data_IF_286749037266
#
_entry.id   IF_286749037266
#
_cell.length_a   1.000
_cell.length_b   1.000
_cell.length_c   1.000
_cell.angle_alpha   90.00
_cell.angle_beta   90.00
_cell.angle_gamma   90.00
#
_symmetry.space_group_name_H-M   'P 1'
#
loop_
_entity.id
_entity.type
_entity.pdbx_description
1 polymer ?
#
# COMPACT_ATOMS: atom_id res chain seq x y z
N UNK A 1 -27.55 -17.51 -15.51
CA UNK A 1 -26.18 -16.81 -15.93
C UNK A 1 -25.40 -17.39 -14.75
N UNK A 2 -24.33 -18.31 -15.33
CA UNK A 2 -23.38 -17.91 -14.37
C UNK A 2 -22.47 -17.11 -15.11
N UNK A 3 -21.97 -16.45 -13.71
CA UNK A 3 -21.02 -15.69 -13.14
C UNK A 3 -19.80 -15.66 -13.83
N UNK A 4 -18.90 -15.58 -14.71
CA UNK A 4 -18.23 -16.10 -15.11
C UNK A 4 -16.64 -15.16 -14.25
N UNK A 5 -16.72 -15.66 -13.11
CA UNK A 5 -15.59 -15.35 -11.80
C UNK A 5 -14.01 -15.31 -12.63
N UNK A 6 -13.55 -14.59 -13.13
CA UNK A 6 -11.98 -15.40 -13.46
C UNK A 6 -11.26 -16.04 -12.38
N UNK A 7 -10.60 -16.74 -12.40
CA UNK A 7 -9.70 -17.23 -11.64
C UNK A 7 -8.76 -16.49 -10.97
N UNK A 8 -8.92 -15.80 -10.32
CA UNK A 8 -8.25 -14.65 -9.36
C UNK A 8 -7.20 -15.62 -8.51
N UNK A 9 -5.33 -14.56 -8.63
CA UNK A 9 -4.44 -15.53 -8.22
C UNK A 9 -5.04 -15.42 -6.66
N UNK A 10 -3.71 -16.39 -6.01
CA UNK A 10 -3.77 -16.53 -4.18
C UNK A 10 -4.04 -15.55 -3.64
N UNK A 11 -5.13 -15.56 -2.56
CA UNK A 11 -5.03 -14.09 -1.40
C UNK A 11 -4.58 -13.97 -0.36
N UNK A 12 -3.19 -14.43 -1.05
CA UNK A 12 -2.05 -14.47 0.28
C UNK A 12 -1.20 -13.80 -0.86
N UNK A 13 -1.15 -12.62 -1.43
CA UNK A 13 -0.46 -12.05 -2.48
C UNK A 13 0.90 -11.26 -1.30
N UNK A 14 1.84 -11.48 -1.66
CA UNK A 14 2.59 -10.58 -1.04
C UNK A 14 2.62 -9.28 -1.48
N UNK A 15 3.53 -8.17 -0.70
CA UNK A 15 3.88 -6.77 -1.37
C UNK A 15 4.79 -6.80 -2.40
N UNK A 16 5.78 -7.87 -2.16
CA UNK A 16 6.70 -8.11 -3.21
C UNK A 16 5.92 -9.27 -4.32
N UNK A 17 5.26 -9.93 -3.99
CA UNK A 17 4.96 -10.85 -5.23
C UNK A 17 3.91 -9.97 -6.24
N UNK A 18 3.04 -9.16 -5.80
CA UNK A 18 2.23 -7.76 -6.36
C UNK A 18 3.41 -7.10 -7.10
N UNK A 19 4.38 -6.72 -6.90
CA UNK A 19 5.55 -5.84 -7.09
C UNK A 19 6.35 -6.60 -7.94
N UNK A 20 6.62 -7.94 -7.79
CA UNK A 20 7.16 -8.72 -9.28
C UNK A 20 5.91 -8.54 -10.30
N UNK A 21 4.83 -8.60 -9.91
CA UNK A 21 3.69 -8.85 -10.96
C UNK A 21 3.57 -7.49 -11.45
N UNK A 22 3.64 -6.37 -11.22
CA UNK A 22 3.84 -4.98 -11.46
C UNK A 22 5.11 -4.78 -12.18
N UNK A 23 6.32 -5.34 -12.08
CA UNK A 23 7.46 -5.28 -13.45
C UNK A 23 7.19 -5.70 -14.42
N UNK A 24 5.80 -6.89 -14.22
CA UNK A 24 5.68 -7.24 -15.80
C UNK A 24 4.22 -7.61 -16.69
N UNK A 25 3.56 -6.71 -15.71
CA UNK A 25 2.33 -6.58 -16.12
C UNK A 25 2.13 -5.12 -16.22
N UNK A 26 2.17 -4.30 -15.51
CA UNK A 26 2.13 -2.67 -15.01
C UNK A 26 0.66 -2.48 -14.24
N UNK A 27 -0.08 -3.39 -14.31
CA UNK A 27 -1.12 -3.64 -13.51
C UNK A 27 -1.29 -4.86 -12.66
N UNK A 28 -2.04 -4.81 -11.72
CA UNK A 28 -2.32 -6.91 -10.93
C UNK A 28 -3.13 -5.74 -10.19
N UNK A 29 -4.69 -6.99 -10.71
CA UNK A 29 -5.27 -7.40 -9.90
C UNK A 29 -5.93 -8.41 -9.23
N UNK A 30 -6.53 -8.44 -8.52
CA UNK A 30 -6.64 -9.52 -6.68
C UNK A 30 -8.21 -9.39 -6.56
N UNK A 31 -8.70 -10.52 -6.38
CA UNK A 31 -10.15 -10.92 -5.33
C UNK A 31 -9.16 -11.31 -4.20
N UNK A 32 -9.63 -10.86 -3.06
CA UNK A 32 -8.98 -11.33 -1.59
C UNK A 32 -10.51 -11.23 -0.74
N UNK A 33 -10.50 -12.79 -0.32
CA UNK A 33 -11.84 -12.96 0.81
C UNK A 33 -10.81 -13.56 2.12
N UNK A 34 -11.34 -13.37 3.03
CA UNK A 34 -10.86 -13.46 4.56
C UNK A 34 -12.12 -13.46 5.63
N UNK A 35 -12.00 -14.36 6.22
CA UNK A 35 -13.09 -15.19 7.36
C UNK A 35 -12.58 -15.16 8.70
N UNK A 36 -11.57 -14.53 8.71
CA UNK A 36 -10.98 -14.66 10.05
C UNK A 36 -9.93 -13.28 10.39
N UNK A 37 -10.31 -12.93 11.82
CA UNK A 37 -9.61 -11.39 11.91
C UNK A 37 -8.12 -11.63 11.29
N UNK A 38 -7.50 -11.25 11.26
CA UNK A 38 -6.00 -10.43 10.78
C UNK A 38 -5.54 -9.58 10.63
N UNK A 39 -4.08 -8.42 11.29
CA UNK A 39 -3.87 -7.63 10.73
C UNK A 39 -3.06 -7.91 9.92
N UNK A 40 -2.57 -6.53 8.79
CA UNK A 40 -1.40 -6.95 8.17
C UNK A 40 -0.35 -6.23 8.67
N UNK A 41 0.74 -6.49 8.26
CA UNK A 41 2.52 -5.58 8.76
C UNK A 41 2.19 -4.67 8.02
N UNK A 42 2.53 -3.46 8.78
CA UNK A 42 2.69 -2.26 8.49
C UNK A 42 3.82 -2.32 7.25
N UNK A 43 3.39 -1.47 6.22
CA UNK A 43 4.06 -1.12 4.95
C UNK A 43 3.85 -0.33 3.80
N UNK A 44 4.54 -0.11 3.06
CA UNK A 44 4.66 0.71 1.77
C UNK A 44 5.08 0.03 1.15
N UNK A 45 4.31 0.63 -0.38
CA UNK A 45 4.87 0.24 -1.76
C UNK A 45 4.75 1.59 -2.70
N UNK A 46 5.69 0.85 -3.80
CA UNK A 46 6.25 2.14 -4.73
C UNK A 46 5.11 2.20 -5.98
N UNK A 47 3.64 2.12 -5.96
CA UNK A 47 2.60 1.63 -6.82
C UNK A 47 1.45 2.36 -6.09
N UNK A 48 0.41 2.70 -6.78
CA UNK A 48 -1.01 2.91 -6.21
C UNK A 48 -1.54 1.52 -6.48
N UNK A 49 -2.24 1.66 -5.31
CA UNK A 49 -3.03 0.71 -4.48
C UNK A 49 -4.03 0.87 -4.30
N UNK A 50 -5.61 0.73 -4.93
CA UNK A 50 -7.09 0.75 -4.87
C UNK A 50 -7.61 -0.79 -4.34
N UNK A 51 -8.19 -0.23 -3.21
CA UNK A 51 -9.02 -1.39 -2.51
C UNK A 51 -10.71 -0.83 -2.51
N UNK A 52 -11.12 -1.70 -3.21
CA UNK A 52 -12.66 -1.93 -3.53
C UNK A 52 -13.10 -3.10 -2.29
N UNK A 53 -13.97 -2.29 -1.39
CA UNK A 53 -14.94 -3.21 0.09
C UNK A 53 -15.80 -3.92 -1.22
N UNK A 54 -16.32 -5.11 -1.07
CA UNK A 54 -17.06 -6.24 -1.85
C UNK A 54 -18.12 -6.20 -0.66
N UNK A 55 -17.87 -6.85 0.50
CA UNK A 55 -18.49 -7.04 1.54
C UNK A 55 -17.64 -6.88 3.07
N UNK A 56 -18.33 -6.99 3.98
CA UNK A 56 -17.66 -7.11 5.57
C UNK A 56 -17.12 -5.67 5.64
N UNK A 57 -15.89 -5.50 6.53
CA UNK A 57 -15.23 -4.05 7.12
C UNK A 57 -13.81 -4.38 6.93
N UNK A 58 -13.33 -3.16 7.13
CA UNK A 58 -11.97 -3.30 7.22
C UNK A 58 -11.15 -1.68 7.84
N UNK A 59 -10.47 -2.13 8.79
CA UNK A 59 -10.10 -0.63 9.60
C UNK A 59 -8.23 -0.63 8.91
N UNK A 60 -8.05 1.05 8.63
CA UNK A 60 -6.97 1.25 8.15
C UNK A 60 -6.39 1.99 9.20
N UNK A 61 -5.00 2.38 9.54
CA UNK A 61 -4.62 2.97 10.07
C UNK A 61 -3.55 3.96 9.20
N UNK A 62 -3.64 4.74 8.57
CA UNK A 62 -2.51 5.47 7.83
C UNK A 62 -1.98 7.50 8.51
N UNK A 63 -0.55 7.53 8.73
CA UNK A 63 -0.66 8.88 9.39
C UNK A 63 -1.11 8.96 10.47
N UNK A 64 -1.61 8.69 11.30
CA UNK A 64 -2.30 8.84 11.96
C UNK A 64 -3.63 9.19 12.18
N UNK A 65 -4.14 8.49 11.26
CA UNK A 65 -5.49 8.52 10.58
C UNK A 65 -6.29 6.86 10.89
N UNK A 66 -6.95 7.03 11.63
CA UNK A 66 -8.12 5.43 11.48
C UNK A 66 -9.17 6.07 10.03
N UNK A 67 -9.14 4.77 9.31
CA UNK A 67 -10.23 4.53 8.66
C UNK A 67 -10.92 3.20 8.73
N UNK A 68 -12.31 3.45 8.39
CA UNK A 68 -13.08 2.30 8.40
C UNK A 68 -13.51 2.12 6.79
N UNK A 69 -13.00 1.29 6.20
CA UNK A 69 -14.20 0.94 4.74
C UNK A 69 -14.80 0.60 4.64
N UNK A 70 -16.07 0.44 4.39
CA UNK A 70 -17.44 -0.30 4.18
C UNK A 70 -17.56 -0.77 2.61
N UNK A 71 -18.54 -1.48 2.83
CA UNK A 71 -19.08 -2.18 1.07
C UNK A 71 -19.37 -0.82 0.15
N UNK A 72 -18.78 -1.24 -0.52
CA UNK A 72 -19.16 0.21 -2.31
C UNK A 72 -18.16 0.72 -1.80
N UNK A 73 -17.40 1.19 -0.99
CA UNK A 73 -16.40 2.00 -0.96
C UNK A 73 -15.21 1.66 -1.79
N UNK A 74 -13.95 2.64 -1.93
CA UNK A 74 -12.67 2.65 -2.62
C UNK A 74 -11.82 3.33 -2.19
N UNK A 75 -10.50 2.48 -1.55
CA UNK A 75 -9.60 3.18 -0.73
C UNK A 75 -8.69 3.40 -1.74
N UNK A 76 -7.70 4.71 -2.21
CA UNK A 76 -6.69 4.86 -2.58
C UNK A 76 -5.15 4.96 -1.61
N UNK A 77 -5.18 3.91 -1.79
CA UNK A 77 -3.46 4.54 -1.23
C UNK A 77 -2.63 4.67 -2.13
N UNK A 78 -2.04 6.06 -2.54
CA UNK A 78 -0.40 6.21 -3.14
C UNK A 78 0.97 5.68 -3.19
N UNK A 79 1.92 5.52 -3.95
CA UNK A 79 3.14 5.05 -3.66
C UNK A 79 3.42 5.79 -2.40
N UNK A 80 4.55 5.10 -1.39
CA UNK A 80 5.11 5.70 -0.37
C UNK A 80 4.33 5.89 1.00
N UNK A 81 3.13 5.43 0.76
CA UNK A 81 2.29 5.75 1.94
C UNK A 81 2.07 4.80 2.86
N UNK A 82 2.55 4.64 4.15
CA UNK A 82 2.73 3.34 5.19
C UNK A 82 1.11 3.34 5.64
N UNK A 83 1.34 1.88 5.71
CA UNK A 83 0.00 2.11 6.14
C UNK A 83 -0.28 0.17 6.49
N UNK A 84 -1.18 0.53 7.54
CA UNK A 84 -1.43 -0.98 7.95
C UNK A 84 -3.35 -1.26 8.08
N UNK A 85 -3.58 -2.35 7.57
CA UNK A 85 -5.09 -2.68 7.56
C UNK A 85 -5.18 -3.70 8.56
N UNK A 86 -6.05 -3.68 9.61
CA UNK A 86 -6.88 -4.88 10.17
C UNK A 86 -8.06 -4.92 9.40
N UNK A 87 -8.46 -6.41 9.74
CA UNK A 87 -9.72 -6.88 9.00
C UNK A 87 -10.24 -7.83 10.21
N UNK A 88 -11.87 -7.75 9.36
CA UNK A 88 -12.52 -8.83 10.53
C UNK A 88 -12.96 -9.45 8.94
N UNK A 89 -14.17 -10.04 9.13
CA UNK A 89 -14.46 -10.95 7.74
C UNK A 89 -14.30 -10.08 6.35
N UNK A 90 -14.07 -10.28 5.33
CA UNK A 90 -14.28 -9.45 4.02
C UNK A 90 -14.05 -9.94 2.66
N UNK A 91 -14.65 -9.65 1.73
CA UNK A 91 -14.30 -9.63 0.50
C UNK A 91 -14.02 -8.15 -0.64
N UNK A 92 -12.66 -7.91 -0.89
CA UNK A 92 -11.99 -7.30 -1.55
C UNK A 92 -11.50 -7.24 -2.68
N UNK A 93 -11.66 -6.20 -4.09
CA UNK A 93 -10.69 -6.29 -4.88
C UNK A 93 -9.73 -5.30 -4.77
N UNK A 94 -8.64 -5.68 -5.21
CA UNK A 94 -7.27 -4.60 -5.13
C UNK A 94 -7.00 -4.47 -6.44
N UNK A 95 -6.84 -3.42 -6.81
CA UNK A 95 -6.09 -3.13 -8.06
C UNK A 95 -5.19 -2.28 -7.44
N UNK A 96 -3.28 -2.73 -8.07
CA UNK A 96 -2.78 -2.19 -8.24
C UNK A 96 -1.76 -1.85 -9.27
N UNK A 97 -1.63 -0.52 -9.35
CA UNK A 97 -0.58 0.25 -10.75
C UNK A 97 0.46 0.71 -10.77
N UNK A 98 1.54 0.53 -11.03
CA UNK A 98 2.79 1.23 -11.25
C UNK A 98 2.86 2.66 -11.55
N UNK A 99 3.66 3.67 -10.45
CA UNK A 99 3.73 4.88 -10.38
C UNK A 99 3.70 5.13 -12.16
N UNK A 100 5.03 4.43 -12.55
CA UNK A 100 5.57 5.01 -14.14
C UNK A 100 4.29 5.10 -14.86
N UNK A 101 3.60 4.11 -15.15
CA UNK A 101 2.58 3.55 -15.65
C UNK A 101 1.59 4.28 -15.97
N UNK A 102 1.31 5.24 -14.61
CA UNK A 102 0.18 6.28 -14.40
C UNK A 102 1.24 7.61 -15.27
N UNK A 103 2.09 7.94 -14.66
CA UNK A 103 2.80 9.12 -14.82
C UNK A 103 2.94 9.19 -16.73
N UNK A 104 3.28 7.87 -17.40
CA UNK A 104 2.86 7.87 -18.68
C UNK A 104 1.65 7.96 -19.76
N UNK A 105 0.74 7.51 -19.08
CA UNK A 105 -0.58 7.38 -18.85
C UNK A 105 -1.07 9.07 -19.64
N UNK A 106 -0.70 9.74 -18.14
CA UNK A 106 -1.22 11.55 -18.14
C UNK A 106 -0.31 12.06 -19.39
N UNK A 107 0.80 11.72 -19.82
CA UNK A 107 1.98 12.00 -20.58
C UNK A 107 1.12 12.04 -21.74
N UNK A 108 0.88 10.81 -22.19
CA UNK A 108 0.01 10.63 -23.40
C UNK A 108 -1.62 11.14 -23.74
N UNK A 109 -2.13 11.56 -22.88
CA UNK A 109 -3.40 12.29 -22.48
C UNK A 109 -3.26 13.81 -22.85
N UNK A 110 -1.79 14.13 -22.81
CA UNK A 110 -1.43 15.96 -22.59
C UNK A 110 -2.55 16.35 -22.37
N UNK A 111 -3.21 17.38 -22.90
CA UNK A 111 -4.31 18.42 -22.40
C UNK A 111 -5.47 18.04 -21.96
N UNK A 112 -5.58 16.86 -22.32
CA UNK A 112 -7.14 16.00 -21.86
C UNK A 112 -6.77 15.57 -20.32
N UNK A 113 -5.65 15.53 -19.90
CA UNK A 113 -4.83 15.66 -18.30
C UNK A 113 -4.70 16.66 -17.53
N UNK A 114 -4.95 17.92 -18.61
CA UNK A 114 -4.95 19.07 -17.42
C UNK A 114 -5.97 18.91 -16.23
N UNK A 115 -5.19 19.50 -15.17
CA UNK A 115 -6.48 19.74 -13.99
C UNK A 115 -6.07 18.05 -13.21
N UNK A 116 -5.26 17.03 -14.17
CA UNK A 116 -5.80 15.40 -13.07
C UNK A 116 -4.07 15.67 -12.31
N UNK A 117 -4.29 15.55 -11.27
CA UNK A 117 -2.95 14.79 -10.85
C UNK A 117 -3.22 13.58 -10.27
N UNK A 118 -1.57 13.28 -10.33
CA UNK A 118 -2.10 11.78 -9.77
C UNK A 118 -1.41 11.69 -8.29
N UNK A 119 -3.10 11.23 -7.11
CA UNK A 119 -2.60 11.65 -6.26
C UNK A 119 -1.95 11.01 -5.17
N UNK A 120 -1.85 11.72 -4.06
CA UNK A 120 -0.38 11.97 -3.58
C UNK A 120 -0.62 11.87 -2.32
N UNK A 121 -1.64 11.43 -1.89
CA UNK A 121 -2.56 11.16 -0.46
C UNK A 121 -3.59 10.18 -0.44
N UNK A 122 -3.86 9.40 0.63
CA UNK A 122 -5.00 9.01 0.87
C UNK A 122 -6.23 9.37 0.46
N UNK A 123 -6.96 8.42 -0.66
CA UNK A 123 -8.17 9.04 -0.60
C UNK A 123 -9.46 8.02 -0.33
N UNK A 124 -10.51 7.97 0.00
CA UNK A 124 -11.43 7.14 0.47
C UNK A 124 -12.85 7.96 -0.47
N UNK A 125 -13.46 6.79 -1.51
CA UNK A 125 -14.05 7.44 -2.25
C UNK A 125 -15.97 7.05 -1.64
N UNK A 126 -16.75 7.42 -1.65
CA UNK A 126 -17.78 6.79 -0.98
C UNK A 126 -18.79 6.07 -1.84
N UNK A 127 -19.76 5.02 -1.37
CA UNK A 127 -20.18 4.13 -2.08
C UNK A 127 -21.14 4.37 -2.93
N UNK A 128 -21.67 5.74 -3.34
CA UNK A 128 -22.61 6.39 -3.68
C UNK A 128 -21.71 6.93 -5.22
N UNK A 129 -20.22 7.38 -4.74
CA UNK A 129 -19.52 7.77 -5.82
C UNK A 129 -19.15 6.55 -6.59
N UNK A 130 -18.60 5.55 -5.91
CA UNK A 130 -18.15 4.53 -6.09
C UNK A 130 -19.07 4.00 -7.70
N UNK A 131 -20.47 3.77 -7.06
CA UNK A 131 -21.70 2.73 -7.53
C UNK A 131 -22.30 3.97 -9.06
N UNK A 132 -22.24 5.12 -8.61
CA UNK A 132 -22.42 6.53 -10.00
C UNK A 132 -21.22 6.14 -11.04
N UNK A 133 -20.16 5.94 -10.61
CA UNK A 133 -19.24 5.85 -11.80
C UNK A 133 -18.89 4.36 -12.22
N UNK A 134 -19.24 3.82 -11.73
CA UNK A 134 -19.10 1.94 -11.56
C UNK A 134 -17.27 1.04 -11.77
N UNK A 135 -17.47 2.05 -10.69
CA UNK A 135 -16.07 1.34 -10.44
C UNK A 135 -15.28 0.28 -10.16
N UNK A 136 -16.19 -0.56 -9.26
CA UNK A 136 -16.19 -1.85 -9.45
C UNK A 136 -16.22 -3.04 -10.64
N UNK A 137 -16.82 -2.14 -12.07
CA UNK A 137 -16.37 -2.93 -12.99
C UNK A 137 -15.59 -2.35 -13.33
N UNK A 138 -14.58 -1.40 -13.67
CA UNK A 138 -13.50 -0.88 -14.21
C UNK A 138 -12.72 -1.53 -13.62
N UNK A 139 -12.65 -1.78 -12.10
CA UNK A 139 -11.42 -3.22 -11.72
C UNK A 139 -11.77 -4.17 -12.77
N UNK A 140 -12.88 -4.71 -12.50
CA UNK A 140 -13.46 -6.31 -13.33
C UNK A 140 -12.97 -6.07 -14.28
N UNK A 141 -12.71 -5.51 -15.09
CA UNK A 141 -12.26 -5.01 -16.75
C UNK A 141 -10.60 -5.56 -16.41
N UNK A 142 -9.76 -4.95 -15.78
CA UNK A 142 -8.55 -4.86 -15.65
C UNK A 142 -8.09 -5.98 -15.05
N UNK A 143 -9.13 -7.00 -14.29
CA UNK A 143 -8.57 -8.23 -14.56
C UNK A 143 -8.98 -9.18 -15.47
N UNK A 144 -10.11 -8.95 -16.06
CA UNK A 144 -10.38 -9.59 -17.56
C UNK A 144 -9.31 -9.00 -18.82
N UNK A 145 -8.45 -7.62 -18.56
CA UNK A 145 -7.42 -7.66 -19.80
C UNK A 145 -5.86 -8.36 -18.91
N UNK A 146 -5.89 -8.88 -18.08
CA UNK A 146 -4.88 -9.70 -17.70
C UNK A 146 -4.83 -10.62 -18.44
N UNK A 147 -6.11 -11.52 -19.11
CA UNK A 147 -5.95 -12.81 -20.00
C UNK A 147 -5.88 -11.95 -21.31
N UNK A 148 -5.73 -11.10 -22.05
CA UNK A 148 -5.18 -10.26 -23.50
C UNK A 148 -3.96 -10.70 -23.80
N UNK A 149 -3.71 -11.63 -24.61
CA UNK A 149 -2.66 -12.54 -25.13
C UNK A 149 -1.48 -11.25 -25.92
N UNK A 150 -1.99 -10.13 -26.53
CA UNK A 150 -1.32 -9.31 -27.11
C UNK A 150 -1.20 -8.17 -25.91
N UNK A 151 0.38 -8.04 -25.89
CA UNK A 151 0.82 -6.92 -25.37
C UNK A 151 0.37 -5.41 -25.38
N UNK A 152 0.25 -5.23 -26.47
CA UNK A 152 -0.20 -4.42 -27.25
C UNK A 152 -1.63 -3.71 -26.37
N UNK A 153 -2.49 -4.66 -26.83
CA UNK A 153 -3.83 -4.76 -27.01
C UNK A 153 -4.05 -4.85 -25.61
N UNK A 154 -3.27 -5.43 -24.33
CA UNK A 154 -3.25 -5.39 -22.51
C UNK A 154 -2.97 -4.01 -22.29
N UNK A 155 -1.74 -3.09 -22.88
CA UNK A 155 -1.98 -2.25 -22.55
C UNK A 155 -2.43 -1.23 -23.05
N UNK A 156 -2.87 -1.21 -24.03
CA UNK A 156 -4.18 -0.16 -23.98
C UNK A 156 -5.30 0.37 -23.45
N UNK A 157 -6.13 -1.53 -22.81
CA UNK A 157 -7.07 -1.81 -22.23
C UNK A 157 -6.64 -1.07 -20.66
N UNK A 158 -5.42 -1.38 -20.23
CA UNK A 158 -4.86 -0.90 -19.30
C UNK A 158 -5.24 0.47 -19.12
N UNK A 159 -4.68 1.43 -19.70
CA UNK A 159 -4.48 3.08 -20.27
C UNK A 159 -6.32 3.36 -20.47
N UNK A 160 -6.88 2.63 -20.75
CA UNK A 160 -8.66 2.81 -21.09
C UNK A 160 -9.21 3.21 -19.59
N UNK A 161 -8.61 1.97 -18.45
CA UNK A 161 -9.13 1.82 -17.18
C UNK A 161 -8.87 2.87 -16.59
N UNK A 162 -7.47 3.51 -16.49
CA UNK A 162 -6.77 4.55 -15.84
C UNK A 162 -7.39 5.64 -16.25
N UNK A 163 -7.73 6.15 -17.80
CA UNK A 163 -8.36 6.93 -18.09
C UNK A 163 -9.79 7.06 -17.42
N UNK A 164 -10.59 6.25 -16.92
CA UNK A 164 -11.80 6.50 -16.37
C UNK A 164 -11.91 6.49 -14.94
N UNK A 165 -10.68 5.36 -14.11
CA UNK A 165 -10.06 6.20 -12.97
C UNK A 165 -9.66 7.60 -12.59
N UNK A 166 -9.17 8.24 -13.35
CA UNK A 166 -8.21 9.29 -13.36
C UNK A 166 -10.02 10.48 -13.68
N UNK A 167 -10.51 10.40 -14.35
CA UNK A 167 -11.96 10.68 -14.41
C UNK A 167 -12.48 10.96 -13.00
N UNK A 168 -12.89 9.98 -12.58
CA UNK A 168 -13.51 9.73 -11.19
C UNK A 168 -13.23 10.00 -10.16
N UNK A 169 -11.28 9.90 -10.19
CA UNK A 169 -11.07 10.98 -8.89
C UNK A 169 -11.47 12.34 -9.47
N UNK A 170 -10.93 12.64 -10.19
CA UNK A 170 -11.23 14.24 -10.61
C UNK A 170 -12.78 14.96 -10.38
N UNK A 171 -13.82 13.68 -10.74
CA UNK A 171 -14.68 14.38 -10.23
C UNK A 171 -15.14 14.19 -8.92
N UNK A 172 -14.88 13.23 -8.21
CA UNK A 172 -15.19 12.98 -6.61
C UNK A 172 -14.69 14.33 -5.68
N UNK A 173 -13.07 14.59 -6.84
CA UNK A 173 -12.59 15.56 -5.40
C UNK A 173 -13.55 16.74 -5.58
N UNK A 174 -14.19 16.96 -7.36
CA UNK A 174 -15.19 18.00 -7.25
C UNK A 174 -16.38 18.50 -6.43
N UNK A 175 -16.98 16.71 -6.38
CA UNK A 175 -18.12 16.65 -5.39
C UNK A 175 -18.05 16.55 -4.38
N UNK A 176 -17.13 16.83 -3.46
CA UNK A 176 -16.96 16.67 -1.85
C UNK A 176 -16.76 15.35 -1.95
N UNK A 177 -17.03 14.27 -2.46
CA UNK A 177 -17.38 12.85 -2.02
C UNK A 177 -15.96 11.75 -1.37
N UNK A 178 -15.48 12.77 -0.97
CA UNK A 178 -14.22 11.80 -0.68
C UNK A 178 -14.53 11.88 1.13
N UNK A 179 -14.04 10.44 1.79
CA UNK A 179 -14.08 10.52 2.87
C UNK A 179 -13.08 10.54 4.33
N UNK A 180 -13.32 10.76 5.21
CA UNK A 180 -12.45 11.68 6.13
C UNK A 180 -12.76 10.59 6.53
N UNK A 181 -11.11 10.75 8.17
CA UNK A 181 -10.64 9.74 8.98
C UNK A 181 -11.75 9.47 9.88
N UNK A 182 -12.07 8.09 10.17
CA UNK A 182 -12.89 8.07 11.70
C UNK A 182 -12.66 8.67 12.93
N UNK A 183 -11.31 8.29 12.98
CA UNK A 183 -10.76 9.24 13.82
C UNK A 183 -9.43 9.47 13.51
N UNK A 184 -8.88 11.03 13.98
CA UNK A 184 -6.84 11.28 13.83
C UNK A 184 -6.83 11.42 15.36
N UNK A 185 -5.29 11.30 15.40
CA UNK A 185 -4.56 11.50 16.59
C UNK A 185 -3.48 12.56 15.98
N UNK A 186 -3.35 13.49 16.16
CA UNK A 186 -2.20 14.52 16.07
C UNK A 186 -0.63 14.20 16.24
N UNK A 187 -0.41 13.76 17.52
CA UNK A 187 0.36 13.40 18.36
C UNK A 187 0.76 12.08 17.38
N UNK A 188 -0.05 11.56 17.10
CA UNK A 188 0.65 10.07 16.34
C UNK A 188 0.69 10.08 15.00
N UNK A 189 -0.12 11.37 14.10
CA UNK A 189 0.27 11.66 12.75
C UNK A 189 2.02 12.34 12.78
N UNK A 190 2.11 13.68 13.76
CA UNK A 190 3.01 14.23 13.88
C UNK A 190 4.44 12.83 14.00
N UNK A 191 4.39 12.01 15.17
CA UNK A 191 5.78 10.93 15.57
C UNK A 191 5.37 9.94 13.91
N UNK A 192 4.55 9.33 13.82
CA UNK A 192 4.80 8.42 12.34
C UNK A 192 5.39 9.46 10.65
N UNK A 193 4.73 10.55 11.26
CA UNK A 193 5.58 11.72 9.76
C UNK A 193 7.19 11.85 10.20
N UNK A 194 7.40 11.95 11.18
CA UNK A 194 8.35 12.32 11.86
C UNK A 194 9.46 10.60 11.72
N UNK A 195 9.38 9.52 11.98
CA UNK A 195 9.46 7.98 11.87
C UNK A 195 9.80 8.47 10.56
N UNK A 196 8.66 8.44 9.26
CA UNK A 196 8.65 8.52 7.72
C UNK A 196 10.32 9.16 7.31
N UNK A 197 10.24 10.41 8.01
CA UNK A 197 11.43 10.87 7.39
C UNK A 197 12.73 10.52 8.12
N UNK A 198 13.03 10.05 9.12
CA UNK A 198 14.09 9.71 9.60
C UNK A 198 14.12 8.08 10.29
N UNK A 199 13.63 7.31 9.52
CA UNK A 199 13.72 5.76 10.40
C UNK A 199 14.74 4.84 9.98
N UNK A 200 16.05 5.79 9.15
CA UNK A 200 16.84 5.27 8.50
C UNK A 200 18.24 5.81 9.90
N UNK A 201 17.91 6.89 10.35
CA UNK A 201 18.56 7.15 11.14
C UNK A 201 18.90 6.18 12.88
N UNK A 202 19.95 5.11 12.69
CA UNK A 202 20.02 3.82 13.61
C UNK A 202 19.88 4.45 15.03
N UNK A 203 20.14 5.84 15.34
CA UNK A 203 20.21 6.32 16.62
C UNK A 203 18.27 6.65 17.12
N UNK A 204 18.07 6.65 16.06
CA UNK A 204 15.84 6.94 16.23
C UNK A 204 15.69 5.95 17.05
N UNK A 205 15.05 6.79 18.26
CA UNK A 205 14.66 5.45 19.79
C UNK A 205 12.92 6.50 19.82
N UNK A 206 12.70 5.76 20.58
CA UNK A 206 11.27 5.98 21.42
C UNK A 206 11.24 7.05 22.44
N UNK A 207 12.56 7.25 22.95
CA UNK A 207 12.36 8.07 23.63
C UNK A 207 13.10 9.98 23.04
N UNK A 208 14.08 9.66 21.77
CA UNK A 208 13.89 10.49 20.78
C UNK A 208 12.48 11.39 20.22
N UNK A 209 11.66 10.42 20.05
CA UNK A 209 10.11 10.39 19.55
C UNK A 209 9.60 11.54 20.62
N UNK A 210 9.62 10.54 21.44
CA UNK A 210 9.08 11.26 22.83
C UNK A 210 9.29 12.88 23.17
N UNK A 211 10.77 13.16 23.10
CA UNK A 211 11.21 14.50 23.26
C UNK A 211 10.85 15.26 22.09
N UNK A 212 10.83 14.79 20.73
CA UNK A 212 10.22 15.81 19.56
C UNK A 212 9.01 15.88 20.06
N UNK A 213 8.09 15.14 19.87
CA UNK A 213 6.78 15.26 20.50
C UNK A 213 6.46 16.16 21.25
N UNK A 214 7.30 16.54 22.82
CA UNK A 214 6.97 16.77 23.93
C UNK A 214 5.60 16.50 24.85
N UNK A 215 6.23 14.96 25.21
CA UNK A 215 5.52 13.71 25.69
C UNK A 215 6.14 13.01 26.68
N UNK A 216 5.79 12.48 27.79
CA UNK A 216 6.34 11.21 28.16
C UNK A 216 6.38 10.24 27.20
N UNK A 217 7.31 9.14 27.22
CA UNK A 217 7.48 7.76 26.71
C UNK A 217 6.86 6.89 26.80
N UNK A 218 6.16 7.07 27.70
CA UNK A 218 4.99 6.29 28.22
C UNK A 218 3.68 6.91 27.71
N UNK A 219 3.16 7.91 27.78
CA UNK A 219 1.92 8.25 27.12
C UNK A 219 2.06 7.98 25.98
N UNK A 220 3.17 8.12 25.00
CA UNK A 220 4.01 7.84 23.84
C UNK A 220 3.55 7.05 23.53
N UNK A 221 4.20 5.75 24.09
CA UNK A 221 3.93 4.81 23.31
C UNK A 221 2.56 4.03 23.44
N UNK A 222 1.39 4.63 24.98
CA UNK A 222 0.47 3.84 24.93
C UNK A 222 -0.45 4.36 23.87
N UNK A 223 -0.50 5.89 23.44
CA UNK A 223 -1.59 6.71 22.47
C UNK A 223 -0.66 5.93 21.30
N UNK A 224 0.20 5.37 20.84
CA UNK A 224 0.80 4.94 19.79
C UNK A 224 0.16 3.96 19.29
N UNK A 225 0.24 2.49 20.15
CA UNK A 225 -0.68 1.75 20.29
C UNK A 225 -1.88 1.38 20.00
N UNK A 226 -2.38 2.39 21.11
CA UNK A 226 -3.51 2.17 20.59
C UNK A 226 -4.32 2.52 19.86
N UNK A 227 -3.35 3.46 18.76
CA UNK A 227 -4.41 4.41 17.36
C UNK A 227 -3.59 2.87 16.27
N UNK A 228 -2.38 2.75 16.01
CA UNK A 228 -1.85 1.71 15.49
C UNK A 228 -1.63 -0.05 15.48
N UNK A 229 -1.94 0.33 16.66
CA UNK A 229 -2.32 -1.35 17.16
C UNK A 229 -1.38 -1.94 17.18
N UNK A 230 -0.09 -1.49 17.43
CA UNK A 230 1.20 -2.08 17.17
C UNK A 230 2.21 -1.08 18.12
N UNK A 231 3.46 -1.51 18.76
CA UNK A 231 4.47 -1.08 19.15
C UNK A 231 5.17 0.08 18.20
N UNK A 232 5.96 1.27 18.77
CA UNK A 232 6.46 2.33 17.87
C UNK A 232 7.62 1.44 17.43
N UNK A 233 8.47 0.62 18.28
CA UNK A 233 9.52 0.23 18.11
C UNK A 233 9.33 -0.80 17.10
N UNK A 234 8.22 -1.80 17.20
CA UNK A 234 7.82 -2.44 15.70
C UNK A 234 7.51 -2.05 14.64
N UNK A 235 6.71 -1.08 14.79
CA UNK A 235 6.83 0.09 13.27
C UNK A 235 7.85 0.95 12.53
N UNK A 236 8.67 1.25 13.60
CA UNK A 236 9.81 1.44 13.16
C UNK A 236 10.68 0.15 12.64
N UNK A 237 10.68 -1.18 13.11
CA UNK A 237 11.43 -2.08 13.08
C UNK A 237 11.42 -2.51 11.67
N UNK A 238 9.70 -2.56 10.88
CA UNK A 238 8.82 -2.99 10.02
C UNK A 238 9.65 -2.02 9.04
N UNK A 239 9.18 -0.76 9.17
CA UNK A 239 10.03 0.15 8.17
C UNK A 239 11.22 0.01 7.64
N UNK A 240 12.09 -0.19 8.58
CA UNK A 240 13.96 -0.76 8.58
C UNK A 240 13.84 -1.99 8.02
N UNK A 241 13.19 -2.44 7.95
CA UNK A 241 13.02 -4.38 7.31
C UNK A 241 12.41 -3.94 5.90
N UNK A 242 11.52 -3.51 5.57
CA UNK A 242 10.91 -3.01 4.07
C UNK A 242 12.02 -1.82 3.14
N UNK A 243 12.65 -1.56 3.74
CA UNK A 243 13.63 -0.51 3.32
C UNK A 243 14.99 -1.32 2.91
N UNK A 244 15.41 -2.09 3.74
CA UNK A 244 16.49 -3.11 3.39
C UNK A 244 15.93 -4.17 2.27
N UNK A 245 14.82 -4.96 2.45
CA UNK A 245 14.38 -5.75 1.01
C UNK A 245 14.56 -4.76 -0.42
N UNK A 246 14.05 -3.36 -0.16
CA UNK A 246 14.09 -3.02 -1.22
C UNK A 246 15.35 -2.71 -1.78
N UNK A 247 16.55 -2.38 -0.84
CA UNK A 247 17.76 -1.55 -1.34
C UNK A 247 18.31 -3.60 -1.43
N UNK A 248 18.02 -4.53 -1.27
CA UNK A 248 18.81 -5.72 -1.93
C UNK A 248 17.69 -6.32 -3.34
N UNK A 249 16.85 -6.10 -3.65
CA UNK A 249 15.85 -6.30 -4.80
C UNK A 249 16.74 -5.50 -5.76
N UNK A 250 16.83 -4.46 -5.34
CA UNK A 250 17.59 -2.83 -6.01
C UNK A 250 19.18 -3.54 -6.49
N UNK A 251 19.59 -4.47 -5.79
CA UNK A 251 21.15 -5.01 -5.65
C UNK A 251 21.98 -4.82 -5.14
N UNK A 252 21.68 -3.79 -3.73
CA UNK A 252 22.71 -3.47 -2.63
C UNK A 252 23.18 -4.98 -2.36
N UNK A 253 24.43 -4.71 -1.72
CA UNK A 253 24.99 -5.74 -1.01
C UNK A 253 24.54 -5.77 0.48
N UNK A 254 23.88 -6.65 0.85
CA UNK A 254 22.96 -6.92 2.51
C UNK A 254 23.45 -6.23 3.59
N UNK A 255 24.64 -6.37 3.88
CA UNK A 255 25.28 -5.17 5.00
C UNK A 255 25.07 -3.88 4.64
N UNK A 256 25.12 -3.06 3.37
CA UNK A 256 24.97 -1.80 3.03
C UNK A 256 23.78 -1.64 3.37
N UNK A 257 22.84 -2.67 2.68
CA UNK A 257 21.23 -2.26 3.13
C UNK A 257 21.05 -2.15 4.38
N UNK A 258 21.31 -3.49 5.44
CA UNK A 258 20.95 -3.18 6.89
C UNK A 258 21.80 -1.47 6.88
N UNK A 259 22.85 -1.36 6.84
CA UNK A 259 23.79 -0.18 8.24
C UNK A 259 22.60 1.15 7.31
N UNK A 260 22.42 1.24 6.26
CA UNK A 260 21.45 2.52 5.48
C UNK A 260 20.11 2.23 5.68
N UNK A 261 19.82 1.34 6.13
CA UNK A 261 18.20 1.57 6.96
C UNK A 261 17.81 1.37 8.15
N UNK A 262 18.77 1.75 8.93
CA UNK A 262 18.94 2.13 10.67
C UNK A 262 19.62 0.95 11.34
N UNK A 263 20.01 -0.08 11.02
CA UNK A 263 20.04 -1.10 12.06
C UNK A 263 22.10 -1.15 12.18
N UNK A 264 22.29 -1.04 13.71
CA UNK A 264 23.30 -1.34 14.49
C UNK A 264 24.08 -2.29 14.13
N UNK A 265 22.82 -2.95 14.66
CA UNK A 265 23.31 -4.54 14.90
C UNK A 265 23.08 -6.18 13.65
N UNK A 266 24.00 -5.92 12.86
CA UNK A 266 23.82 -6.83 12.00
C UNK A 266 23.37 -8.31 11.86
N UNK A 267 23.50 -9.17 13.13
CA UNK A 267 23.04 -10.22 13.80
C UNK A 267 21.31 -10.29 14.19
N UNK A 268 21.01 -9.09 14.77
CA UNK A 268 19.99 -8.81 15.25
C UNK A 268 18.94 -8.67 13.85
N UNK A 269 19.44 -7.97 12.89
CA UNK A 269 18.81 -7.83 11.20
C UNK A 269 18.65 -9.14 10.70
N UNK A 270 19.71 -10.00 10.66
CA UNK A 270 19.21 -11.75 10.22
C UNK A 270 18.07 -12.17 10.95
N UNK A 271 18.27 -12.27 12.22
CA UNK A 271 16.85 -12.64 13.05
C UNK A 271 15.33 -12.07 12.93
N UNK A 272 15.57 -10.30 13.03
CA UNK A 272 14.42 -10.30 12.46
C UNK A 272 13.81 -9.97 10.84
N UNK A 273 15.11 -10.25 9.81
CA UNK A 273 14.16 -10.23 9.04
C UNK A 273 13.86 -12.05 8.66
N UNK A 274 14.64 -13.20 8.93
CA UNK A 274 14.06 -14.35 8.88
C UNK A 274 12.52 -14.81 9.73
N UNK A 275 12.31 -13.79 11.08
CA UNK A 275 11.20 -14.09 11.78
C UNK A 275 9.92 -13.50 10.78
N UNK A 276 10.48 -12.18 10.09
CA UNK A 276 9.47 -11.53 9.25
C UNK A 276 8.94 -11.93 8.15
N UNK A 277 10.01 -13.25 7.29
CA UNK A 277 9.70 -13.46 6.18
C UNK A 277 9.88 -14.67 5.97
N UNK A 278 9.92 -15.33 6.57
CA UNK A 278 10.44 -16.54 6.46
C UNK A 278 11.58 -17.60 6.31
N UNK A 279 12.86 -16.36 5.28
CA UNK A 279 13.88 -16.79 4.40
C UNK A 279 14.96 -16.21 5.02
N UNK A 280 16.09 -16.37 5.04
CA UNK A 280 17.61 -15.09 5.10
C UNK A 280 17.69 -14.06 3.72
N UNK A 281 18.39 -13.23 4.27
CA UNK A 281 18.88 -11.86 3.40
C UNK A 281 19.28 -12.53 1.76
N UNK A 282 19.93 -13.42 2.12
CA UNK A 282 20.39 -14.15 1.21
C UNK A 282 19.80 -15.20 0.48
N UNK A 283 18.91 -15.64 0.61
CA UNK A 283 18.27 -16.56 0.31
C UNK A 283 16.82 -15.91 -0.66
N UNK A 284 16.97 -14.90 -0.07
CA UNK A 284 15.44 -13.45 -0.75
C UNK A 284 16.54 -13.00 -1.68
N UNK A 285 18.10 -12.71 -1.76
CA UNK A 285 18.63 -11.93 -2.47
C UNK A 285 19.04 -13.00 -4.01
N UNK A 286 19.05 -14.22 -3.68
CA UNK A 286 19.27 -15.29 -4.63
C UNK A 286 17.98 -15.17 -5.44
N UNK A 287 16.40 -15.31 -4.50
CA UNK A 287 15.02 -15.52 -5.51
C UNK A 287 15.37 -14.48 -6.13
N UNK A 288 15.10 -13.23 -5.53
CA UNK A 288 15.04 -11.90 -7.13
C UNK A 288 15.99 -12.19 -8.21
N UNK A 289 17.51 -12.14 -8.24
CA UNK A 289 18.56 -12.71 -8.91
C UNK A 289 18.01 -13.81 -9.79
N UNK A 290 17.16 -14.51 -9.58
CA UNK A 290 16.83 -15.58 -10.15
C UNK A 290 15.49 -15.54 -11.01
N UNK A 291 14.81 -14.42 -10.78
CA UNK A 291 13.80 -13.71 -11.42
C UNK A 291 13.69 -12.48 -12.73
N UNK A 292 14.74 -12.07 -12.35
CA UNK A 292 15.05 -10.85 -13.05
C UNK A 292 16.44 -11.32 -14.23
#
# INVERSE_FOLDING_TARGET
>A
MRSFIPAYPDPNITPEEARRRLSLDKVVVGWYSNRRVRQSVTHYHPYHEYIYMASGKAHYYVNGGQYELHPGELMLIPPGVVHTGYYDTYDRLILQIDDAFWRETLQILGPLAEGCQIPRELMIFHADVTDRWQIRSLIEHAASAAAIPEAHDKDLMYRSILVGLVLVIRQAIREDGLGQPTSTNALVATVTSYIHQHYRDPDLTVTKLAQYAYVSREHLSRVFKEYTKQSIHDYLTELRMQGCRQDIADGKRILVACTENGFSDYSSFLKTFHKLYGITPMEYRAQVQAEG
#
